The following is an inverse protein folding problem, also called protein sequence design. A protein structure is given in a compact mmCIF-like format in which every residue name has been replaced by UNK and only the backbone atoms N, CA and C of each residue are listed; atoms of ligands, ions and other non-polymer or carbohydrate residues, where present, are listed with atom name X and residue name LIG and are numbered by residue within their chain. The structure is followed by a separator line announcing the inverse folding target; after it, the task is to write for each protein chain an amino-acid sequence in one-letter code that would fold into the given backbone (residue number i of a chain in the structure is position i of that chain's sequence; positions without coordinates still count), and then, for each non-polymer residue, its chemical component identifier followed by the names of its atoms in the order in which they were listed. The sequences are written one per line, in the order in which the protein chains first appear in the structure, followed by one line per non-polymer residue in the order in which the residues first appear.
data_IF_719351940817
#
_entry.id   IF_719351940817
#
_cell.length_a   1.000
_cell.length_b   1.000
_cell.length_c   1.000
_cell.angle_alpha   90.00
_cell.angle_beta   90.00
_cell.angle_gamma   90.00
#
_symmetry.space_group_name_H-M   'P 1'
#
loop_
_entity.id
_entity.type
_entity.pdbx_description
1 polymer ?
#
# COMPACT_ATOMS: atom_id res chain seq x y z
N UNK A 1 16.00 68.92 41.93
CA UNK A 1 15.65 67.63 41.58
C UNK A 1 17.23 67.64 39.98
N UNK A 2 17.83 66.69 39.97
CA UNK A 2 18.88 66.22 38.93
C UNK A 2 17.92 65.74 38.20
N UNK A 3 17.45 66.10 36.50
CA UNK A 3 17.19 65.04 35.76
C UNK A 3 18.33 64.80 34.90
N UNK A 4 18.35 62.78 35.39
CA UNK A 4 19.45 62.19 34.10
C UNK A 4 18.65 62.59 32.89
N UNK A 5 19.56 62.51 31.42
CA UNK A 5 18.88 62.43 30.19
C UNK A 5 18.83 61.04 29.72
N UNK A 6 17.85 61.21 29.34
CA UNK A 6 17.02 59.85 28.60
C UNK A 6 18.62 59.78 27.34
N UNK A 7 19.00 58.62 27.17
CA UNK A 7 20.06 57.96 26.38
C UNK A 7 19.29 58.30 25.33
N UNK A 8 19.59 57.59 23.67
CA UNK A 8 19.06 57.59 22.68
C UNK A 8 18.71 56.20 22.36
N UNK A 9 17.81 55.85 21.94
CA UNK A 9 17.36 54.49 21.33
C UNK A 9 18.25 53.40 20.80
N UNK A 10 18.29 52.66 21.63
CA UNK A 10 19.02 51.40 20.95
C UNK A 10 18.96 51.31 19.25
N UNK A 11 20.13 51.88 18.33
CA UNK A 11 20.25 51.32 16.80
C UNK A 11 20.20 50.09 16.36
N UNK A 12 19.10 49.06 16.80
CA UNK A 12 19.41 48.27 15.86
C UNK A 12 19.55 47.25 14.53
N UNK A 13 19.67 48.79 13.86
CA UNK A 13 20.02 48.57 12.52
C UNK A 13 21.12 48.99 11.80
N UNK A 14 22.23 48.95 12.98
CA UNK A 14 23.43 49.95 12.77
C UNK A 14 24.25 48.95 12.07
N UNK A 15 25.17 49.45 10.75
CA UNK A 15 26.00 48.40 10.39
C UNK A 15 27.18 47.38 11.28
N UNK A 16 27.42 48.21 12.01
CA UNK A 16 28.23 47.35 13.19
C UNK A 16 27.83 46.60 14.04
N UNK A 17 26.09 46.15 14.10
CA UNK A 17 25.24 45.61 14.57
C UNK A 17 24.94 44.38 13.81
N UNK A 18 24.42 44.83 12.56
CA UNK A 18 24.37 43.57 11.02
C UNK A 18 25.53 42.58 11.03
N UNK A 19 26.95 43.89 11.20
CA UNK A 19 27.88 42.24 10.94
C UNK A 19 28.14 41.04 12.15
N UNK A 20 27.77 41.95 13.46
CA UNK A 20 27.69 41.28 14.46
C UNK A 20 26.83 39.89 13.84
N UNK A 21 25.60 40.22 14.10
CA UNK A 21 24.37 39.00 13.84
C UNK A 21 24.79 38.14 12.47
N UNK A 22 25.28 38.74 11.06
CA UNK A 22 26.09 37.98 10.44
C UNK A 22 27.29 37.26 10.85
N UNK A 23 27.82 37.50 11.64
CA UNK A 23 29.16 36.49 11.96
C UNK A 23 28.52 35.21 13.12
N UNK A 24 27.40 35.52 13.49
CA UNK A 24 26.97 34.84 14.44
C UNK A 24 26.10 33.80 13.62
N UNK A 25 25.56 34.01 12.84
CA UNK A 25 24.76 33.09 11.90
C UNK A 25 25.66 32.28 10.67
N UNK A 26 26.86 32.77 10.49
CA UNK A 26 27.85 32.33 9.69
C UNK A 26 28.20 31.38 10.42
N UNK A 27 28.87 31.69 11.70
CA UNK A 27 29.73 30.71 12.76
C UNK A 27 28.19 29.15 12.90
N UNK A 28 27.39 29.67 13.26
CA UNK A 28 26.32 28.92 13.22
C UNK A 28 25.79 27.75 11.81
N UNK A 29 26.07 28.47 10.71
CA UNK A 29 25.98 27.43 9.71
C UNK A 29 27.40 26.61 9.44
N UNK A 30 28.88 27.05 9.96
CA UNK A 30 30.11 26.55 9.81
C UNK A 30 29.74 25.50 10.87
N UNK A 31 29.39 25.97 12.32
CA UNK A 31 29.20 24.63 12.66
C UNK A 31 28.26 23.11 12.45
N UNK A 32 27.12 23.75 11.53
CA UNK A 32 26.21 22.87 11.22
C UNK A 32 26.37 22.17 10.08
N UNK A 33 27.34 22.94 9.17
CA UNK A 33 28.42 22.06 8.28
C UNK A 33 29.21 21.11 8.89
N UNK A 34 29.81 21.59 9.74
CA UNK A 34 30.62 20.66 10.19
C UNK A 34 30.56 19.61 11.33
N UNK A 35 28.82 19.47 11.72
CA UNK A 35 28.39 18.34 12.36
C UNK A 35 27.81 17.34 10.86
N UNK A 36 27.51 17.59 9.83
CA UNK A 36 27.06 17.39 8.93
C UNK A 36 28.12 16.31 8.53
N UNK A 37 29.30 16.92 8.32
CA UNK A 37 30.97 16.06 8.30
C UNK A 37 31.30 15.03 8.96
N UNK A 38 31.32 15.34 10.37
CA UNK A 38 31.81 14.50 11.66
C UNK A 38 30.33 13.09 11.36
N UNK A 39 29.01 13.59 10.68
CA UNK A 39 28.19 12.27 10.87
C UNK A 39 28.08 11.08 9.73
N UNK A 40 28.92 11.46 8.88
CA UNK A 40 29.43 10.42 8.11
C UNK A 40 30.13 9.32 8.61
N UNK A 41 29.94 7.66 9.19
CA UNK A 41 30.61 6.60 9.28
C UNK A 41 31.94 6.56 8.88
N UNK A 42 32.08 7.06 7.89
CA UNK A 42 33.04 7.24 6.37
C UNK A 42 34.25 8.09 6.91
N UNK A 43 33.90 8.92 7.32
CA UNK A 43 34.93 10.01 8.31
C UNK A 43 35.85 9.75 9.02
N UNK A 44 35.73 8.28 9.97
CA UNK A 44 35.82 7.72 11.05
C UNK A 44 36.71 6.53 10.15
N UNK A 45 36.42 6.05 9.18
CA UNK A 45 37.89 4.79 8.93
C UNK A 45 39.06 4.76 9.08
N UNK A 46 39.11 6.30 9.22
CA UNK A 46 41.06 6.05 9.12
C UNK A 46 41.63 6.10 10.76
N UNK A 47 40.05 5.84 11.84
CA UNK A 47 40.50 5.86 13.17
C UNK A 47 40.47 4.35 13.26
N UNK A 48 39.20 3.54 12.62
CA UNK A 48 38.84 2.56 13.44
C UNK A 48 38.97 1.19 12.34
N UNK A 49 39.81 1.56 10.86
CA UNK A 49 39.95 0.51 9.41
C UNK A 49 38.41 0.75 8.75
N UNK A 50 38.63 0.28 7.68
CA UNK A 50 37.53 0.06 6.43
C UNK A 50 36.79 -1.25 7.29
N UNK A 51 35.16 -1.69 7.26
CA UNK A 51 35.01 -2.93 7.82
C UNK A 51 35.07 -3.91 6.74
N UNK A 52 35.71 -4.79 7.79
CA UNK A 52 36.74 -6.11 6.61
C UNK A 52 35.30 -6.73 5.96
N UNK A 53 35.20 -6.13 4.58
CA UNK A 53 34.16 -7.18 4.37
C UNK A 53 34.89 -8.78 4.03
N UNK A 54 33.84 -9.57 4.91
CA UNK A 54 33.93 -11.21 4.98
C UNK A 54 33.87 -11.52 3.22
N UNK A 55 34.75 -11.30 2.19
CA UNK A 55 34.84 -11.78 0.69
C UNK A 55 35.75 -13.01 1.45
N UNK A 56 35.30 -14.06 2.78
CA UNK A 56 35.42 -15.17 3.12
C UNK A 56 34.84 -16.07 1.65
N UNK A 57 35.57 -16.54 0.99
CA UNK A 57 34.95 -17.78 -0.26
C UNK A 57 34.44 -18.76 1.02
N UNK A 58 33.24 -18.62 1.34
CA UNK A 58 32.06 -19.50 1.45
C UNK A 58 31.73 -19.99 -0.29
N UNK A 59 31.99 -21.40 -0.76
CA UNK A 59 30.92 -21.71 -1.86
C UNK A 59 30.12 -22.14 -1.06
N UNK A 60 29.23 -20.99 -1.37
CA UNK A 60 27.73 -21.86 -1.60
C UNK A 60 27.41 -22.79 -2.49
N UNK A 61 27.14 -23.63 -1.60
CA UNK A 61 26.39 -24.87 -2.64
C UNK A 61 25.67 -24.49 -3.61
N UNK A 62 25.28 -24.46 -5.46
CA UNK A 62 24.84 -24.34 -6.21
C UNK A 62 23.23 -23.43 -5.22
N UNK A 63 23.12 -22.38 -5.17
CA UNK A 63 21.78 -21.83 -4.73
C UNK A 63 20.98 -21.95 -6.47
N UNK A 64 20.59 -22.86 -6.41
CA UNK A 64 18.91 -23.62 -7.38
C UNK A 64 18.65 -22.07 -7.72
N UNK A 65 18.62 -21.40 -8.45
CA UNK A 65 17.42 -20.03 -8.68
C UNK A 65 16.38 -20.68 -8.12
N UNK A 66 15.82 -20.02 -7.01
CA UNK A 66 14.09 -20.58 -6.66
C UNK A 66 13.62 -20.09 -7.99
N UNK A 67 12.70 -20.87 -7.98
CA UNK A 67 11.76 -20.76 -9.74
C UNK A 67 10.78 -19.65 -10.24
N UNK A 68 11.12 -18.68 -9.08
CA UNK A 68 10.36 -17.10 -9.07
C UNK A 68 11.38 -16.31 -9.42
N UNK A 69 12.65 -15.99 -9.93
CA UNK A 69 13.73 -15.42 -10.51
C UNK A 69 13.97 -15.43 -12.03
N UNK A 70 12.85 -16.25 -12.64
CA UNK A 70 13.17 -16.22 -13.95
C UNK A 70 11.60 -15.33 -14.76
N UNK A 71 10.45 -15.74 -13.63
CA UNK A 71 9.16 -14.98 -15.13
C UNK A 71 9.46 -13.85 -15.15
N UNK A 72 9.08 -13.63 -16.46
CA UNK A 72 8.72 -12.55 -17.00
C UNK A 72 7.32 -11.68 -17.11
N UNK A 73 7.45 -10.35 -16.79
CA UNK A 73 5.91 -9.47 -16.67
C UNK A 73 4.64 -10.35 -17.53
N UNK A 74 5.05 -10.77 -18.23
CA UNK A 74 4.25 -11.58 -19.49
C UNK A 74 3.76 -12.88 -19.03
N UNK A 75 4.74 -13.81 -18.63
CA UNK A 75 5.09 -15.27 -18.10
C UNK A 75 3.82 -14.88 -16.77
N UNK A 76 4.17 -13.89 -15.52
CA UNK A 76 3.18 -13.47 -14.51
C UNK A 76 2.14 -13.42 -14.73
N UNK A 77 1.48 -12.37 -16.08
CA UNK A 77 0.17 -12.00 -16.39
C UNK A 77 -0.77 -13.15 -17.02
N UNK A 78 -0.04 -14.01 -17.62
CA UNK A 78 -0.58 -15.02 -18.46
C UNK A 78 -1.15 -16.38 -17.55
N UNK A 79 0.14 -16.41 -16.25
CA UNK A 79 -0.27 -17.21 -14.85
C UNK A 79 -1.12 -16.60 -14.21
N UNK A 80 -1.46 -15.48 -14.24
CA UNK A 80 -2.21 -15.17 -13.24
C UNK A 80 -4.04 -14.43 -14.13
N UNK A 81 -4.18 -14.94 -15.11
CA UNK A 81 -4.74 -14.49 -16.09
C UNK A 81 -5.98 -15.77 -15.46
N UNK A 82 -7.25 -15.24 -15.95
CA UNK A 82 -8.31 -16.20 -15.81
C UNK A 82 -8.87 -16.71 -17.06
N UNK A 83 -8.93 -17.68 -17.47
CA UNK A 83 -9.52 -18.04 -18.67
C UNK A 83 -11.58 -17.86 -19.27
N UNK A 84 -11.39 -17.03 -20.62
CA UNK A 84 -12.66 -16.12 -20.41
C UNK A 84 -13.81 -17.21 -20.39
N UNK A 85 -13.63 -18.61 -20.09
CA UNK A 85 -14.88 -19.53 -20.02
C UNK A 85 -15.43 -19.59 -19.23
N UNK A 86 -14.39 -19.25 -17.73
CA UNK A 86 -14.73 -19.35 -16.73
C UNK A 86 -15.80 -18.24 -16.19
N UNK A 87 -15.66 -17.35 -16.70
CA UNK A 87 -16.68 -15.81 -16.59
C UNK A 87 -17.67 -15.51 -17.16
N UNK A 88 -18.33 -16.41 -18.19
CA UNK A 88 -18.61 -16.19 -19.39
C UNK A 88 -20.52 -16.13 -18.67
N UNK A 89 -20.28 -17.09 -17.24
CA UNK A 89 -21.86 -16.69 -16.75
C UNK A 89 -21.61 -16.57 -15.50
N UNK A 90 -20.99 -15.43 -15.23
CA UNK A 90 -21.08 -14.57 -13.94
C UNK A 90 -21.61 -13.00 -14.36
N UNK A 91 -22.46 -12.97 -13.71
CA UNK A 91 -23.86 -11.86 -13.91
C UNK A 91 -23.47 -10.83 -12.36
N UNK A 92 -23.59 -9.84 -12.53
CA UNK A 92 -24.01 -8.73 -11.82
C UNK A 92 -24.94 -8.48 -11.29
N UNK A 93 -25.50 -8.14 -9.92
CA UNK A 93 -26.68 -7.80 -9.20
C UNK A 93 -27.51 -8.65 -8.83
N UNK A 94 -27.37 -10.11 -9.16
CA UNK A 94 -27.83 -11.23 -8.39
C UNK A 94 -27.67 -10.86 -6.76
N UNK A 95 -28.65 -11.38 -5.87
CA UNK A 95 -28.64 -11.76 -4.92
C UNK A 95 -27.68 -12.93 -4.71
N UNK A 96 -26.74 -12.78 -4.28
CA UNK A 96 -26.05 -13.86 -3.46
C UNK A 96 -25.17 -14.54 -4.80
N UNK A 97 -24.90 -15.75 -4.79
CA UNK A 97 -24.19 -16.77 -5.53
C UNK A 97 -24.99 -17.72 -6.40
N UNK A 98 -25.52 -17.49 -7.48
CA UNK A 98 -26.02 -18.16 -8.58
C UNK A 98 -25.89 -19.87 -8.91
N UNK A 99 -26.43 -20.70 -9.30
CA UNK A 99 -26.00 -21.78 -9.39
C UNK A 99 -24.94 -22.61 -10.19
N UNK A 100 -24.72 -21.60 -11.43
CA UNK A 100 -24.43 -21.59 -12.58
C UNK A 100 -22.68 -20.46 -12.28
N UNK A 101 -22.71 -19.82 -11.57
CA UNK A 101 -21.56 -19.33 -10.96
C UNK A 101 -20.65 -19.87 -9.89
N UNK A 102 -20.97 -20.79 -9.27
CA UNK A 102 -20.63 -21.75 -7.82
C UNK A 102 -19.09 -22.44 -8.57
N UNK A 103 -18.93 -22.49 -10.10
CA UNK A 103 -17.85 -23.53 -10.42
C UNK A 103 -17.06 -22.23 -10.71
N UNK A 104 -17.37 -21.16 -11.02
CA UNK A 104 -16.30 -20.24 -11.73
C UNK A 104 -15.89 -19.81 -10.09
N UNK A 105 -16.60 -19.33 -9.40
CA UNK A 105 -16.02 -19.03 -8.10
C UNK A 105 -15.46 -19.83 -7.27
N UNK A 106 -15.65 -20.93 -7.40
CA UNK A 106 -14.94 -21.62 -6.76
C UNK A 106 -13.35 -21.61 -7.24
N UNK A 107 -13.10 -21.78 -8.60
CA UNK A 107 -12.43 -21.99 -9.58
C UNK A 107 -11.19 -20.88 -9.52
N UNK A 108 -11.91 -19.75 -9.41
CA UNK A 108 -11.17 -18.07 -9.20
C UNK A 108 -10.24 -18.29 -7.95
N UNK A 109 -11.42 -18.56 -7.16
CA UNK A 109 -10.77 -18.91 -5.49
C UNK A 109 -9.58 -19.86 -5.54
N UNK A 110 -10.12 -21.09 -6.27
CA UNK A 110 -8.49 -21.87 -6.27
C UNK A 110 -7.73 -21.41 -7.23
N UNK A 111 -7.85 -20.26 -8.22
CA UNK A 111 -6.48 -19.24 -8.69
C UNK A 111 -6.00 -18.52 -7.62
N UNK A 112 -6.64 -18.11 -6.80
CA UNK A 112 -5.79 -16.83 -5.90
C UNK A 112 -5.61 -17.49 -5.28
N UNK A 113 -5.49 -18.99 -4.61
CA UNK A 113 -5.04 -19.51 -3.51
C UNK A 113 -3.33 -19.97 -4.21
N UNK A 114 -3.80 -20.87 -5.01
CA UNK A 114 -2.65 -21.66 -5.58
C UNK A 114 -1.37 -20.60 -6.29
N UNK A 115 -1.73 -19.68 -7.20
CA UNK A 115 -0.98 -18.38 -7.33
C UNK A 115 -0.09 -17.58 -6.80
N UNK A 116 1.39 -17.87 -6.63
CA UNK A 116 2.35 -17.17 -5.55
C UNK A 116 1.38 -15.41 -5.21
N UNK A 117 1.47 -15.01 -4.27
CA UNK A 117 1.15 -13.82 -3.87
C UNK A 117 1.48 -12.32 -5.02
N UNK A 118 2.59 -12.78 -5.02
CA UNK A 118 3.82 -11.58 -5.48
C UNK A 118 3.29 -11.28 -6.66
N UNK A 119 2.57 -12.95 -7.64
CA UNK A 119 2.18 -12.46 -8.83
C UNK A 119 1.20 -11.61 -8.87
N UNK A 120 0.31 -11.93 -8.30
CA UNK A 120 -1.01 -11.17 -7.89
C UNK A 120 -0.51 -9.87 -7.47
N UNK A 121 0.02 -9.44 -7.04
CA UNK A 121 0.51 -8.04 -6.36
C UNK A 121 1.24 -7.77 -7.35
N UNK A 122 2.43 -8.53 -8.06
CA UNK A 122 2.60 -7.38 -9.64
C UNK A 122 1.87 -6.98 -10.87
N UNK A 123 1.04 -7.71 -10.78
CA UNK A 123 -0.14 -7.51 -12.10
C UNK A 123 -1.52 -6.91 -11.83
N UNK A 124 -1.72 -6.84 -9.78
CA UNK A 124 -2.75 -6.24 -9.33
C UNK A 124 -2.93 -3.80 -10.06
N UNK A 125 -3.51 -3.86 -10.28
CA UNK A 125 -3.96 -2.16 -10.64
C UNK A 125 -5.08 -1.70 -9.71
N UNK A 126 -4.90 -0.39 -9.21
CA UNK A 126 -5.89 0.70 -8.50
C UNK A 126 -7.06 0.71 -9.41
N UNK A 127 -8.13 0.18 -8.92
CA UNK A 127 -9.54 0.96 -9.13
C UNK A 127 -10.15 1.49 -8.47
N UNK A 128 -10.37 2.68 -8.78
CA UNK A 128 -11.52 3.25 -8.03
C UNK A 128 -13.17 3.00 -7.86
N UNK A 129 -13.53 2.61 -6.51
CA UNK A 129 -14.78 2.16 -6.16
C UNK A 129 -16.01 2.67 -7.31
N UNK A 130 -16.21 3.98 -7.53
CA UNK A 130 -17.15 4.53 -8.69
C UNK A 130 -16.92 3.34 -9.96
N UNK A 131 -15.68 3.30 -10.30
CA UNK A 131 -15.62 2.68 -11.79
C UNK A 131 -15.67 1.27 -11.83
N UNK A 132 -15.92 0.63 -10.60
CA UNK A 132 -16.09 -0.94 -10.28
C UNK A 132 -17.41 -1.21 -10.57
N UNK A 133 -18.35 -0.35 -9.76
CA UNK A 133 -19.54 0.05 -9.88
C UNK A 133 -20.33 0.22 -11.39
N UNK A 134 -19.66 1.09 -11.94
CA UNK A 134 -20.31 1.72 -13.46
C UNK A 134 -19.60 0.91 -14.67
N UNK A 135 -18.38 -0.06 -14.49
CA UNK A 135 -17.99 -0.91 -15.54
C UNK A 135 -17.69 -2.46 -15.17
N UNK A 136 -18.64 -2.97 -14.41
CA UNK A 136 -17.68 -4.19 -13.69
C UNK A 136 -17.26 -5.27 -14.41
N UNK A 137 -17.92 -5.56 -15.90
CA UNK A 137 -17.61 -6.22 -17.01
C UNK A 137 -16.65 -6.43 -17.47
N UNK A 138 -15.87 -4.53 -17.85
CA UNK A 138 -14.08 -4.49 -17.83
C UNK A 138 -13.34 -5.43 -17.16
N UNK A 139 -13.92 -4.92 -15.45
CA UNK A 139 -12.37 -5.34 -14.55
C UNK A 139 -13.08 -7.17 -14.22
N UNK A 140 -13.66 -7.57 -14.77
CA UNK A 140 -13.93 -9.50 -14.33
C UNK A 140 -13.06 -9.86 -14.37
N UNK A 141 -12.88 -10.54 -13.64
CA UNK A 141 -11.41 -12.10 -13.71
C UNK A 141 -10.32 -10.75 -13.03
N UNK A 142 -10.10 -9.72 -13.34
CA UNK A 142 -8.84 -8.69 -13.55
C UNK A 142 -8.53 -8.62 -11.72
N UNK A 143 -7.11 -8.56 -11.82
CA UNK A 143 -6.89 -8.59 -10.17
C UNK A 143 -6.55 -6.93 -9.54
N UNK A 144 -7.02 -6.78 -8.57
CA UNK A 144 -7.41 -5.29 -8.50
C UNK A 144 -6.54 -5.27 -6.86
N UNK A 145 -5.58 -4.08 -6.61
CA UNK A 145 -5.60 -3.94 -5.15
C UNK A 145 -6.18 -2.86 -4.60
N UNK A 146 -6.72 -2.99 -3.56
CA UNK A 146 -7.75 -1.98 -2.20
C UNK A 146 -6.51 -1.93 -1.19
N UNK A 147 -6.88 -0.78 -0.90
CA UNK A 147 -6.34 -0.65 0.42
C UNK A 147 -7.98 0.01 1.27
N UNK A 148 -8.59 -0.05 2.61
CA UNK A 148 -9.39 0.24 3.05
C UNK A 148 -9.21 -0.35 4.98
N UNK A 149 -10.30 -0.20 5.18
CA UNK A 149 -10.56 -0.03 6.81
C UNK A 149 -11.46 -1.22 6.97
N UNK A 150 -10.52 -2.13 7.77
CA UNK A 150 -11.34 -3.54 7.86
C UNK A 150 -12.45 -3.20 8.70
N UNK A 151 -14.01 -3.36 8.81
CA UNK A 151 -14.87 -3.41 9.78
C UNK A 151 -15.63 -4.79 9.90
N UNK A 152 -15.38 -5.93 9.42
CA UNK A 152 -15.70 -6.99 9.48
C UNK A 152 -15.14 -8.35 8.95
N UNK A 153 -14.83 -9.03 9.56
CA UNK A 153 -14.22 -10.48 8.96
C UNK A 153 -14.28 -11.79 9.66
N UNK A 154 -15.26 -12.44 9.29
CA UNK A 154 -15.75 -13.98 9.64
C UNK A 154 -15.55 -14.97 9.08
N UNK A 155 -15.91 -16.22 9.73
CA UNK A 155 -15.69 -17.36 8.80
C UNK A 155 -16.88 -17.06 8.24
N UNK A 156 -16.67 -17.81 6.38
CA UNK A 156 -18.08 -17.95 5.91
C UNK A 156 -18.02 -19.36 5.70
N UNK A 157 -19.72 -19.45 5.19
CA UNK A 157 -19.49 -21.02 5.12
C UNK A 157 -19.22 -20.96 3.75
N UNK A 158 -18.97 -22.59 3.02
CA UNK A 158 -18.45 -23.17 2.13
C UNK A 158 -19.64 -24.26 1.71
N UNK A 159 -19.70 -23.61 0.27
CA UNK A 159 -20.31 -24.57 -0.84
C UNK A 159 -19.82 -25.42 -1.24
N UNK A 160 -20.48 -26.96 -1.24
CA UNK A 160 -19.25 -28.16 -1.86
C UNK A 160 -18.76 -27.70 -3.04
N UNK A 161 -17.46 -28.24 -3.04
CA UNK A 161 -16.55 -27.54 -4.39
C UNK A 161 -15.38 -28.88 -4.69
N UNK A 162 -15.39 -28.50 -6.01
CA UNK A 162 -14.07 -29.93 -6.48
C UNK A 162 -12.48 -29.20 -6.71
N UNK A 163 -12.46 -28.23 -5.74
CA UNK A 163 -11.17 -27.13 -5.79
C UNK A 163 -10.89 -27.26 -4.52
N UNK A 164 -10.89 -28.42 -3.59
CA UNK A 164 -10.15 -28.55 -1.82
C UNK A 164 -10.35 -27.52 -1.34
N UNK A 165 -11.22 -26.41 -1.33
CA UNK A 165 -11.50 -25.01 -0.57
C UNK A 165 -12.45 -25.60 0.68
N UNK A 166 -11.62 -25.57 2.17
CA UNK A 166 -11.90 -26.55 3.44
C UNK A 166 -12.37 -25.14 4.42
N UNK A 167 -11.72 -23.80 3.68
CA UNK A 167 -11.92 -23.08 4.80
C UNK A 167 -12.29 -21.48 4.14
N UNK A 168 -13.15 -20.16 4.40
CA UNK A 168 -13.26 -19.34 3.77
C UNK A 168 -13.64 -18.01 5.31
N UNK A 169 -13.06 -17.25 4.45
CA UNK A 169 -13.64 -15.61 5.63
C UNK A 169 -13.91 -14.99 4.16
N UNK A 170 -15.00 -14.44 5.14
CA UNK A 170 -15.79 -12.71 4.37
C UNK A 170 -15.05 -11.48 5.19
N UNK A 171 -14.40 -10.41 4.63
CA UNK A 171 -14.00 -9.38 4.83
C UNK A 171 -15.02 -8.48 4.47
N UNK A 172 -15.60 -7.35 5.36
CA UNK A 172 -15.66 -5.79 4.87
C UNK A 172 -15.04 -5.06 4.85
N UNK A 173 -14.34 -4.16 3.71
CA UNK A 173 -13.77 -3.10 3.79
C UNK A 173 -14.01 -2.44 3.01
N UNK A 174 -14.19 -0.90 3.96
CA UNK A 174 -14.44 0.45 3.65
C UNK A 174 -13.19 1.64 2.46
N UNK A 175 -13.19 1.34 1.37
CA UNK A 175 -11.99 2.54 1.16
C UNK A 175 -12.93 4.07 0.94
N UNK A 176 -11.85 4.95 0.96
CA UNK A 176 -11.87 6.47 1.34
C UNK A 176 -12.96 6.30 0.46
N UNK A 177 -13.31 6.21 -1.08
CA UNK A 177 -14.06 6.59 -1.99
C UNK A 177 -15.37 5.64 -2.06
N UNK A 178 -15.52 4.27 -1.01
CA UNK A 178 -17.36 4.02 -1.27
C UNK A 178 -17.65 4.24 -0.67
N UNK A 179 -17.91 5.40 0.24
CA UNK A 179 -18.79 6.09 1.37
C UNK A 179 -19.15 4.86 2.16
N UNK A 180 -20.71 4.33 2.20
CA UNK A 180 -21.10 3.33 3.23
C UNK A 180 -21.00 2.27 2.35
N UNK A 181 -20.54 1.54 1.12
CA UNK A 181 -21.10 0.42 0.68
C UNK A 181 -19.62 -0.23 1.06
N UNK A 182 -19.17 -1.49 1.15
CA UNK A 182 -18.06 -1.90 1.91
C UNK A 182 -17.81 -3.07 0.06
N UNK A 183 -16.39 -3.20 -0.10
CA UNK A 183 -16.08 -4.26 -0.61
C UNK A 183 -16.02 -5.61 -0.24
N UNK A 184 -16.80 -6.20 -0.71
CA UNK A 184 -17.08 -7.55 -0.15
C UNK A 184 -15.76 -8.48 -0.16
N UNK A 185 -15.17 -9.11 0.37
CA UNK A 185 -14.00 -9.73 0.10
C UNK A 185 -14.15 -11.42 0.63
N UNK A 186 -13.63 -12.44 -0.35
CA UNK A 186 -13.93 -13.85 0.29
C UNK A 186 -11.78 -14.12 -0.06
N UNK A 187 -11.53 -14.94 1.79
CA UNK A 187 -10.25 -15.24 1.65
C UNK A 187 -10.06 -16.48 1.87
N UNK A 188 -9.15 -17.26 1.18
CA UNK A 188 -9.11 -18.53 0.98
C UNK A 188 -8.17 -18.85 2.47
N UNK A 189 -7.52 -17.74 2.79
CA UNK A 189 -6.41 -18.00 3.88
C UNK A 189 -6.67 -17.64 5.43
N UNK A 190 -6.89 -18.41 6.51
CA UNK A 190 -7.05 -17.63 7.62
C UNK A 190 -6.35 -16.38 7.87
N UNK A 191 -7.28 -15.42 8.51
CA UNK A 191 -6.79 -13.93 8.62
C UNK A 191 -5.33 -13.85 9.59
N UNK A 192 -4.79 -14.60 9.48
CA UNK A 192 -3.32 -14.49 10.64
C UNK A 192 -3.70 -13.79 11.66
N UNK A 193 -2.99 -12.30 12.03
CA UNK A 193 -3.21 -11.86 13.71
C UNK A 193 -4.50 -10.74 13.59
N UNK A 194 -5.48 -10.70 12.62
CA UNK A 194 -6.39 -9.71 12.47
C UNK A 194 -7.80 -10.49 13.20
N UNK A 195 -8.65 -9.70 13.45
CA UNK A 195 -9.56 -10.02 14.83
C UNK A 195 -10.63 -10.32 13.81
N UNK A 196 -10.95 -11.53 14.29
CA UNK A 196 -12.10 -12.01 13.78
C UNK A 196 -13.62 -11.88 14.83
N UNK A 197 -14.62 -11.10 13.64
CA UNK A 197 -15.90 -10.79 14.87
C UNK A 197 -16.62 -9.98 13.56
N UNK A 198 -17.82 -10.19 13.87
CA UNK A 198 -19.10 -9.23 13.22
C UNK A 198 -18.95 -7.87 12.88
N UNK A 199 -18.41 -7.34 13.89
CA UNK A 199 -18.10 -6.02 14.18
C UNK A 199 -16.68 -5.59 14.40
N UNK A 200 -15.65 -4.62 13.92
CA UNK A 200 -14.22 -4.58 14.59
C UNK A 200 -14.53 -3.00 14.77
N UNK A 201 -13.96 -2.48 16.00
CA UNK A 201 -13.82 -1.38 16.85
C UNK A 201 -12.71 -1.29 17.04
N UNK A 202 -11.85 -0.34 17.47
CA UNK A 202 -11.91 0.65 16.02
C UNK A 202 -11.43 -0.32 14.37
N UNK A 203 -11.81 0.41 13.65
CA UNK A 203 -11.20 -0.37 12.12
C UNK A 203 -9.98 -0.46 11.92
N UNK A 204 -9.94 -0.96 11.63
CA UNK A 204 -7.98 -1.66 11.17
C UNK A 204 -7.82 -1.71 9.73
N UNK A 205 -6.77 -0.55 9.37
CA UNK A 205 -6.52 -0.15 8.31
C UNK A 205 -5.45 -1.37 7.28
N UNK A 206 -6.33 -2.06 6.10
CA UNK A 206 -5.89 -3.06 5.61
C UNK A 206 -5.36 -2.83 4.39
N UNK A 207 -4.71 -4.11 3.68
CA UNK A 207 -4.64 -4.13 1.96
C UNK A 207 -4.51 -5.23 1.65
N UNK A 208 -5.29 -5.38 0.25
CA UNK A 208 -4.90 -6.59 -0.46
C UNK A 208 -5.14 -6.80 -1.63
N UNK A 209 -4.96 -7.95 -3.00
CA UNK A 209 -4.92 -8.33 -3.89
C UNK A 209 -6.32 -8.99 -4.37
N UNK A 210 -7.35 -8.73 -5.13
CA UNK A 210 -7.86 -9.80 -5.08
C UNK A 210 -8.39 -9.79 -6.74
N UNK A 211 -8.91 -10.73 -7.53
CA UNK A 211 -9.95 -10.85 -8.65
C UNK A 211 -11.27 -9.97 -7.88
N UNK A 212 -11.65 -9.28 -9.01
CA UNK A 212 -13.02 -8.78 -8.92
C UNK A 212 -13.87 -9.73 -9.85
N UNK A 213 -14.65 -10.32 -8.63
CA UNK A 213 -15.78 -11.04 -9.11
C UNK A 213 -17.05 -10.77 -9.69
N UNK A 214 -17.65 -9.84 -9.26
CA UNK A 214 -18.87 -9.39 -9.52
C UNK A 214 -19.20 -7.98 -9.21
N UNK A 215 -20.54 -7.33 -9.24
CA UNK A 215 -20.95 -6.76 -8.24
C UNK A 215 -22.24 -7.86 -7.83
N UNK A 216 -22.16 -7.76 -6.51
CA UNK A 216 -23.03 -8.51 -5.26
C UNK A 216 -24.00 -7.50 -4.68
N UNK A 217 -25.11 -8.51 -5.09
CA UNK A 217 -26.85 -7.58 -4.48
C UNK A 217 -26.69 -7.94 -2.79
N UNK A 218 -27.29 -7.53 -2.03
CA UNK A 218 -27.67 -7.77 -0.54
C UNK A 218 -27.97 -6.78 -0.10
N UNK A 219 -29.70 -7.69 0.78
CA UNK A 219 -29.71 -6.78 1.53
C UNK A 219 -29.56 -6.29 3.32
N UNK A 220 -29.37 -4.66 3.47
CA UNK A 220 -29.16 -4.66 4.38
C UNK A 220 -30.23 -4.44 5.74
N UNK A 221 -30.27 -5.05 6.73
CA UNK A 221 -31.33 -5.26 7.67
C UNK A 221 -31.47 -4.12 8.29
N UNK A 222 -30.69 -3.14 8.21
CA UNK A 222 -31.20 -1.72 8.77
C UNK A 222 -31.95 -1.09 7.80
N UNK A 223 -32.41 -1.10 6.43
CA UNK A 223 -32.78 -0.58 6.13
C UNK A 223 -34.02 -1.13 4.73
N UNK A 224 -33.58 -2.62 4.88
CA UNK A 224 -34.21 -3.31 4.02
C UNK A 224 -34.04 -3.16 2.41
N UNK A 225 -33.43 -2.25 2.11
CA UNK A 225 -33.05 -1.96 0.64
C UNK A 225 -31.63 -3.18 0.21
N UNK A 226 -32.28 -2.75 -1.25
CA UNK A 226 -30.84 -3.87 -2.11
C UNK A 226 -29.56 -2.76 -1.81
N UNK A 227 -28.52 -3.26 -1.58
CA UNK A 227 -27.35 -2.49 -1.80
C UNK A 227 -26.00 -3.62 -2.85
N UNK A 228 -25.90 -2.82 -3.96
CA UNK A 228 -24.53 -3.75 -4.83
C UNK A 228 -23.43 -2.88 -4.09
N UNK A 229 -22.70 -4.55 -4.36
CA UNK A 229 -21.18 -4.11 -3.56
C UNK A 229 -20.12 -4.94 -4.59
N UNK A 230 -19.09 -4.55 -4.72
CA UNK A 230 -18.25 -5.39 -5.28
C UNK A 230 -17.53 -6.70 -5.16
N UNK A 231 -17.12 -7.41 -4.86
CA UNK A 231 -16.85 -8.82 -4.60
C UNK A 231 -15.56 -9.33 -5.07
N UNK A 232 -14.71 -9.42 -4.21
CA UNK A 232 -13.01 -9.75 -4.34
C UNK A 232 -13.33 -10.76 -4.18
N UNK A 233 -12.52 -12.00 -4.81
CA UNK A 233 -11.97 -12.95 -4.45
C UNK A 233 -10.37 -12.89 -4.52
N UNK A 234 -9.54 -13.24 -3.05
CA UNK A 234 -8.47 -12.75 -2.76
C UNK A 234 -7.45 -14.14 -1.74
N UNK A 235 -6.70 -14.20 -2.02
CA UNK A 235 -5.92 -15.39 -0.88
C UNK A 235 -5.49 -14.94 0.37
N UNK A 236 -5.34 -13.16 1.14
CA UNK A 236 -5.20 -13.09 1.96
C UNK A 236 -5.59 -11.66 1.80
N UNK A 237 -5.69 -11.17 3.25
CA UNK A 237 -5.48 -9.75 3.79
C UNK A 237 -4.36 -9.64 4.91
N UNK A 238 -3.94 -8.41 4.51
CA UNK A 238 -2.18 -7.64 5.52
C UNK A 238 -3.32 -6.42 6.09
N UNK A 239 -2.26 -6.29 7.01
CA UNK A 239 -2.84 -5.44 7.94
C UNK A 239 -1.78 -3.78 6.75
N UNK A 240 -2.39 -3.23 7.02
CA UNK A 240 -1.78 -2.06 6.60
C UNK A 240 -1.19 -1.29 7.48
N UNK A 241 0.51 -1.72 7.94
CA UNK A 241 1.57 -1.21 8.78
C UNK A 241 0.75 0.19 8.75
N UNK A 242 0.67 0.42 9.86
CA UNK A 242 0.99 2.10 10.09
C UNK A 242 2.59 2.09 9.51
N UNK A 243 2.62 2.62 8.84
CA UNK A 243 4.33 3.60 9.10
C UNK A 243 4.58 3.84 10.12
N UNK A 244 5.26 3.73 10.97
CA UNK A 244 5.79 4.71 11.96
C UNK A 244 6.33 5.30 10.94
N UNK A 245 6.22 7.00 11.86
CA UNK A 245 7.46 7.62 10.92
C UNK A 245 8.60 7.37 11.39
N UNK A 246 8.98 6.32 10.55
CA UNK A 246 10.22 5.40 10.66
C UNK A 246 9.97 4.21 9.68
N UNK A 247 10.77 4.14 8.56
CA UNK A 247 10.50 3.03 7.64
C UNK A 247 9.59 3.48 6.32
N UNK A 248 9.63 5.00 6.08
CA UNK A 248 9.13 4.77 4.25
C UNK A 248 10.48 5.33 3.70
N UNK A 249 11.87 4.85 3.83
CA UNK A 249 12.66 5.47 3.07
C UNK A 249 12.24 5.28 1.76
N UNK A 250 12.24 6.48 1.19
CA UNK A 250 11.66 6.88 -0.05
C UNK A 250 13.09 6.71 -1.09
N UNK A 251 13.16 6.25 -2.13
CA UNK A 251 14.27 5.90 -3.05
C UNK A 251 14.32 7.66 -3.20
N UNK A 252 15.52 8.45 -2.70
CA UNK A 252 15.94 9.44 -2.67
C UNK A 252 16.84 9.27 -3.55
N UNK A 253 16.95 8.64 -4.66
CA UNK A 253 18.05 9.34 -5.55
C UNK A 253 17.65 10.59 -5.97
N UNK A 254 18.88 11.37 -5.96
CA UNK A 254 19.04 12.33 -6.25
C UNK A 254 19.35 13.63 -7.37
N UNK A 255 18.79 12.39 -8.65
CA UNK A 255 18.97 12.87 -9.86
C UNK A 255 18.04 13.84 -10.50
N UNK A 256 16.35 13.34 -9.56
CA UNK A 256 15.49 13.66 -10.27
C UNK A 256 14.94 14.86 -9.34
N UNK A 257 15.30 15.11 -8.67
CA UNK A 257 14.99 16.55 -7.49
C UNK A 257 15.14 17.91 -8.04
N UNK A 258 16.32 17.72 -9.23
CA UNK A 258 16.74 19.29 -9.49
C UNK A 258 15.64 19.70 -10.54
N UNK A 259 14.92 18.90 -11.64
CA UNK A 259 13.91 19.46 -12.53
C UNK A 259 12.83 20.15 -12.24
N UNK A 260 12.30 20.16 -10.93
CA UNK A 260 10.73 20.73 -10.65
C UNK A 260 10.88 22.07 -9.83
N UNK A 261 12.35 22.27 -9.54
CA UNK A 261 12.38 23.68 -8.67
C UNK A 261 13.11 24.23 -9.36
N UNK A 262 13.29 24.34 -10.61
CA UNK A 262 13.82 25.16 -11.85
C UNK A 262 12.89 25.99 -12.68
N UNK A 263 11.44 25.70 -12.36
CA UNK A 263 10.47 26.28 -13.47
C UNK A 263 9.30 27.13 -12.53
N UNK A 264 9.51 27.17 -11.29
CA UNK A 264 9.15 28.36 -10.74
C UNK A 264 9.82 29.65 -10.42
N UNK A 265 11.20 29.63 -10.81
CA UNK A 265 12.28 30.79 -10.69
C UNK A 265 12.76 31.73 -11.83
N UNK A 266 11.78 31.80 -12.98
CA UNK A 266 11.39 32.07 -13.93
C UNK A 266 10.49 33.02 -14.73
N UNK A 267 9.53 33.32 -13.84
CA UNK A 267 8.73 34.21 -14.09
C UNK A 267 8.99 35.52 -13.12
N UNK A 268 9.44 36.64 -12.84
CA UNK A 268 9.25 37.95 -12.32
C UNK A 268 10.65 38.59 -13.31
N UNK A 269 10.24 39.26 -14.59
CA UNK A 269 11.23 40.29 -15.07
C UNK A 269 10.40 41.42 -14.90
#
# INVERSE_FOLDING_TARGET
MKTTPEGPPPNYLGRSFQLRMMAMVGLLVLVLAAIDRARKPSSWYWLTGPPRSESGSMVNPPIDPSPHDTATPETIAAAVAIPPGILENISDDSVGLRSEEIGPYHQILAQARDVPNIYLETVARDAAFPVLQKQPNHFRGQVISIAGDLRRLMRFPIRENDQGITELYEALVFTSDSGTTAYRVRLTTPPGDLPVGRTIKPPIPVRLVGYFFKRDQYIVEKDLRVHSAPMLLAQRIDRRGTLSPGSNQLPTSDADRLWWALTLLGVVV
#
